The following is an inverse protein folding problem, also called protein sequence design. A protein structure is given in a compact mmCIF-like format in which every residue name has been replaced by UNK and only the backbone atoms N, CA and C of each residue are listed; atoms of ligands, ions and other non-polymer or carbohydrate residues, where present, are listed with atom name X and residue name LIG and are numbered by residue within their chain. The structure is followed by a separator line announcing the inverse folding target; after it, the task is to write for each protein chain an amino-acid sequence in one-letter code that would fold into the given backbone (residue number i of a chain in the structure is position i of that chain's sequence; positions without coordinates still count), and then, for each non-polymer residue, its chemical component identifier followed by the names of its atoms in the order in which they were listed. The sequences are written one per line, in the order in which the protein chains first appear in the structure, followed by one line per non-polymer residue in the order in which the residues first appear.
data_IF_631577674123
#
_entry.id   IF_631577674123
#
_cell.length_a   1.000
_cell.length_b   1.000
_cell.length_c   1.000
_cell.angle_alpha   90.00
_cell.angle_beta   90.00
_cell.angle_gamma   90.00
#
_symmetry.space_group_name_H-M   'P 1'
#
loop_
_entity.id
_entity.type
_entity.pdbx_description
1 polymer ?
#
# COMPACT_ATOMS: atom_id res chain seq x y z
N UNK A 1 4.94 -18.39 -5.99
CA UNK A 1 6.60 -17.99 -6.23
C UNK A 1 7.02 -18.06 -4.96
N UNK A 2 8.43 -18.44 -4.67
CA UNK A 2 9.15 -19.27 -3.93
C UNK A 2 9.56 -17.91 -2.31
N UNK A 3 8.61 -17.94 -1.85
CA UNK A 3 8.74 -17.02 -0.86
C UNK A 3 9.98 -16.48 0.24
N UNK A 4 10.43 -18.14 0.60
CA UNK A 4 11.33 -18.71 1.51
C UNK A 4 12.48 -18.17 0.16
N UNK A 5 12.88 -17.95 -0.51
CA UNK A 5 13.98 -17.53 -1.28
C UNK A 5 14.08 -15.95 -1.58
N UNK A 6 12.95 -14.90 -1.51
CA UNK A 6 12.42 -13.55 -1.47
C UNK A 6 13.32 -13.15 0.31
N UNK A 7 13.01 -13.87 0.76
CA UNK A 7 13.76 -13.67 2.00
C UNK A 7 14.90 -13.92 2.20
N UNK A 8 15.23 -14.70 1.70
CA UNK A 8 17.14 -15.25 1.56
C UNK A 8 18.04 -14.30 0.76
N UNK A 9 17.23 -13.91 0.17
CA UNK A 9 18.29 -13.42 -1.74
C UNK A 9 17.23 -12.79 -2.00
N UNK A 10 16.49 -10.77 -1.56
CA UNK A 10 15.80 -9.98 -1.73
C UNK A 10 16.29 -9.92 -3.32
N UNK A 11 15.43 -10.35 -4.28
CA UNK A 11 15.59 -9.42 -5.44
C UNK A 11 14.50 -9.46 -6.61
N UNK A 12 15.03 -9.15 -7.61
CA UNK A 12 13.95 -9.00 -8.32
C UNK A 12 12.39 -9.84 -8.63
N UNK A 13 11.40 -10.18 -9.37
CA UNK A 13 10.28 -11.28 -9.80
C UNK A 13 10.92 -12.63 -10.47
N UNK A 14 12.02 -12.14 -10.88
CA UNK A 14 12.46 -13.23 -11.92
C UNK A 14 13.78 -13.88 -10.94
N UNK A 15 14.58 -13.02 -9.95
CA UNK A 15 15.56 -13.74 -9.57
C UNK A 15 15.41 -14.93 -8.77
N UNK A 16 13.96 -15.42 -8.06
CA UNK A 16 13.69 -16.21 -6.79
C UNK A 16 14.07 -17.65 -7.95
N UNK A 17 13.73 -17.46 -9.05
CA UNK A 17 13.74 -18.81 -10.05
C UNK A 17 14.64 -18.95 -10.52
N UNK A 18 16.02 -18.23 -10.49
CA UNK A 18 16.91 -18.20 -10.61
C UNK A 18 17.71 -18.70 -9.77
N UNK A 19 17.34 -17.90 -8.35
CA UNK A 19 18.03 -18.32 -6.66
C UNK A 19 17.61 -19.48 -6.64
N UNK A 20 16.23 -19.94 -7.09
CA UNK A 20 16.01 -21.99 -6.61
C UNK A 20 16.71 -22.64 -6.74
N UNK A 21 17.14 -22.21 -8.02
CA UNK A 21 18.69 -23.52 -8.41
C UNK A 21 19.79 -23.62 -7.33
N UNK A 22 19.75 -22.56 -6.20
CA UNK A 22 21.09 -23.07 -5.13
C UNK A 22 20.20 -24.17 -4.00
N UNK A 23 18.69 -24.55 -3.76
CA UNK A 23 18.26 -25.47 -2.59
C UNK A 23 17.41 -26.75 -3.62
N UNK A 24 17.61 -27.46 -3.02
CA UNK A 24 16.45 -28.50 -3.02
C UNK A 24 15.15 -28.14 -3.16
N UNK A 25 14.42 -29.13 -3.87
CA UNK A 25 12.84 -29.06 -4.26
C UNK A 25 12.90 -27.45 -4.95
N UNK A 26 13.39 -28.13 -6.13
CA UNK A 26 12.92 -26.33 -6.89
C UNK A 26 11.37 -26.67 -7.63
N UNK A 27 10.75 -25.90 -7.42
CA UNK A 27 9.47 -25.86 -8.09
C UNK A 27 9.66 -25.79 -9.70
N UNK A 28 8.75 -26.52 -10.17
CA UNK A 28 8.79 -26.78 -11.87
C UNK A 28 7.84 -25.29 -12.31
N UNK A 29 8.30 -24.28 -12.35
CA UNK A 29 7.76 -23.53 -13.11
C UNK A 29 8.72 -22.52 -14.01
N UNK A 30 8.14 -21.65 -15.49
CA UNK A 30 8.74 -21.33 -16.30
C UNK A 30 8.42 -19.53 -15.67
N UNK A 31 9.25 -19.14 -16.16
CA UNK A 31 9.14 -17.33 -15.49
C UNK A 31 8.00 -16.91 -16.64
N UNK A 32 7.03 -17.05 -17.41
CA UNK A 32 6.06 -16.42 -17.78
C UNK A 32 4.62 -16.71 -16.56
N UNK A 33 4.76 -18.17 -16.59
CA UNK A 33 3.75 -18.54 -15.28
C UNK A 33 3.78 -17.88 -13.93
N UNK A 34 5.14 -17.68 -13.53
CA UNK A 34 5.70 -16.81 -12.75
C UNK A 34 4.43 -15.30 -12.92
N UNK A 35 4.89 -14.55 -13.88
CA UNK A 35 3.84 -13.50 -14.16
C UNK A 35 2.81 -13.39 -14.57
N UNK A 36 2.05 -14.50 -15.42
CA UNK A 36 0.54 -14.38 -15.61
C UNK A 36 0.08 -14.66 -13.75
N UNK A 37 0.61 -15.43 -12.98
CA UNK A 37 0.38 -15.93 -11.87
C UNK A 37 0.32 -14.42 -11.02
N UNK A 38 0.72 -13.38 -11.29
CA UNK A 38 0.98 -11.89 -10.20
C UNK A 38 -0.72 -11.04 -10.60
N UNK A 39 -1.04 -11.52 -12.25
CA UNK A 39 -2.34 -11.22 -12.08
C UNK A 39 -3.80 -11.35 -11.20
N UNK A 40 -3.36 -12.67 -10.25
CA UNK A 40 -4.43 -13.00 -9.42
C UNK A 40 -4.56 -12.29 -8.08
N UNK A 41 -3.18 -12.36 -7.54
CA UNK A 41 -3.08 -10.91 -6.42
C UNK A 41 -3.43 -9.54 -6.50
N UNK A 42 -2.95 -9.51 -8.26
CA UNK A 42 -3.65 -7.97 -8.57
C UNK A 42 -5.11 -7.72 -8.52
N UNK A 43 -5.95 -8.96 -9.05
CA UNK A 43 -7.40 -8.79 -9.03
C UNK A 43 -8.13 -8.72 -7.52
N UNK A 44 -7.10 -9.46 -6.90
CA UNK A 44 -7.94 -10.13 -5.35
C UNK A 44 -7.44 -9.39 -4.60
N UNK A 45 -6.13 -8.11 -4.33
CA UNK A 45 -5.64 -7.16 -4.01
C UNK A 45 -6.17 -6.98 -2.98
N UNK A 46 -7.36 -6.60 -2.24
CA UNK A 46 -8.10 -6.27 -1.57
C UNK A 46 -8.61 -7.18 -0.40
N UNK A 47 -8.78 -8.23 -0.82
CA UNK A 47 -9.34 -9.67 0.28
C UNK A 47 -8.42 -10.33 0.40
N UNK A 48 -7.16 -10.32 -0.24
CA UNK A 48 -5.80 -10.68 0.38
C UNK A 48 -5.54 -10.37 1.48
N UNK A 49 -5.69 -8.76 1.34
CA UNK A 49 -5.04 -8.00 2.41
C UNK A 49 -5.91 -8.15 3.60
N UNK A 50 -7.15 -7.84 3.30
CA UNK A 50 -7.89 -7.90 4.49
C UNK A 50 -8.28 -9.40 4.96
N UNK A 51 -7.68 -10.56 4.72
CA UNK A 51 -7.40 -11.68 4.93
C UNK A 51 -6.39 -11.73 6.07
N UNK A 52 -5.39 -11.58 5.41
CA UNK A 52 -4.20 -11.71 6.03
C UNK A 52 -4.44 -10.68 7.36
N UNK A 53 -4.60 -9.90 7.13
CA UNK A 53 -5.11 -8.58 8.18
C UNK A 53 -5.72 -9.30 9.60
N UNK A 54 -6.81 -10.08 9.04
CA UNK A 54 -7.58 -10.62 9.89
C UNK A 54 -7.04 -11.95 10.55
N UNK A 55 -6.23 -12.61 9.66
CA UNK A 55 -5.07 -13.71 10.82
C UNK A 55 -4.06 -13.10 11.30
N UNK A 56 -3.35 -12.08 11.32
CA UNK A 56 -2.69 -11.15 11.75
C UNK A 56 -2.71 -11.03 13.29
N UNK A 57 -4.40 -10.66 13.33
CA UNK A 57 -4.90 -10.47 14.68
C UNK A 57 -5.01 -11.63 15.65
N UNK A 58 -4.38 -12.84 15.01
CA UNK A 58 -4.51 -13.73 15.75
C UNK A 58 -2.81 -14.06 16.36
N UNK A 59 -1.95 -13.39 16.02
CA UNK A 59 -0.90 -13.25 16.08
C UNK A 59 -0.63 -12.43 17.34
N UNK A 60 -1.24 -10.95 16.73
CA UNK A 60 -0.72 -9.54 17.63
C UNK A 60 -1.77 -8.78 17.92
N UNK A 61 -1.83 -8.01 19.15
CA UNK A 61 -2.79 -7.40 19.14
C UNK A 61 -3.11 -6.19 18.14
N UNK A 62 -3.62 -6.06 17.54
CA UNK A 62 -3.48 -4.28 16.80
C UNK A 62 -3.94 -3.15 17.12
N UNK A 63 -3.63 -2.63 17.34
CA UNK A 63 -3.58 -0.95 18.17
C UNK A 63 -4.24 0.33 17.08
N UNK A 64 -5.66 -0.35 15.99
CA UNK A 64 -6.62 0.43 14.98
C UNK A 64 -7.09 1.98 15.89
N UNK A 65 -7.13 2.02 16.98
CA UNK A 65 -7.80 3.60 17.40
C UNK A 65 -7.04 4.79 16.28
N UNK A 66 -5.73 4.63 15.78
CA UNK A 66 -5.18 5.57 14.93
C UNK A 66 -4.82 4.22 13.85
N UNK A 67 -4.52 5.15 12.80
CA UNK A 67 -4.47 4.43 11.48
C UNK A 67 -3.14 5.99 10.72
N UNK A 68 -2.14 4.88 10.54
CA UNK A 68 -1.09 6.24 9.93
C UNK A 68 -1.34 5.51 8.46
N UNK A 69 -1.58 6.90 7.43
CA UNK A 69 -1.51 6.50 6.30
C UNK A 69 -0.29 7.91 5.54
N UNK A 70 -0.03 6.56 4.73
CA UNK A 70 2.05 7.34 4.20
C UNK A 70 1.94 7.19 2.87
N UNK A 71 1.01 8.00 1.89
CA UNK A 71 1.69 7.95 0.27
C UNK A 71 2.85 8.26 -0.06
N UNK A 72 3.17 7.69 -1.05
CA UNK A 72 5.15 7.58 -1.43
C UNK A 72 4.68 7.41 -3.04
N UNK A 73 5.56 7.93 -3.84
CA UNK A 73 5.61 8.37 -5.17
C UNK A 73 6.84 7.02 -6.06
N UNK A 74 6.36 6.57 -6.69
CA UNK A 74 7.28 5.69 -7.88
C UNK A 74 7.07 5.93 -9.09
N UNK A 75 8.40 6.82 -9.59
CA UNK A 75 8.82 7.85 -10.68
C UNK A 75 8.71 6.07 -11.85
N UNK A 76 8.60 6.52 -13.08
CA UNK A 76 8.87 6.02 -13.91
C UNK A 76 9.73 6.66 -15.26
N UNK A 77 10.88 6.46 -15.53
CA UNK A 77 12.00 7.17 -16.33
C UNK A 77 11.16 6.93 -17.89
N UNK A 78 10.14 7.40 -18.24
CA UNK A 78 9.37 7.34 -19.88
C UNK A 78 8.53 8.45 -20.02
N UNK A 79 8.12 8.93 -21.59
CA UNK A 79 7.75 9.89 -21.76
C UNK A 79 5.83 9.77 -21.77
N UNK A 80 5.55 8.78 -21.72
CA UNK A 80 3.96 8.28 -21.86
C UNK A 80 3.77 8.02 -20.61
N UNK A 81 1.98 8.55 -20.70
CA UNK A 81 1.14 7.63 -19.50
C UNK A 81 0.76 6.17 -19.74
N UNK A 82 0.15 5.32 -19.40
CA UNK A 82 0.02 3.71 -19.39
C UNK A 82 -0.51 3.31 -18.41
N UNK A 83 -1.85 2.88 -17.83
CA UNK A 83 -2.70 2.76 -16.64
C UNK A 83 -2.57 3.82 -15.53
N UNK A 84 -1.92 3.26 -14.68
CA UNK A 84 -1.91 3.45 -13.36
C UNK A 84 -0.40 5.12 -13.34
N UNK A 85 0.02 4.81 -14.61
CA UNK A 85 1.48 5.54 -14.63
C UNK A 85 0.86 6.62 -15.13
N UNK A 86 0.76 7.85 -14.24
CA UNK A 86 -0.13 9.59 -14.64
C UNK A 86 1.12 10.76 -14.47
N UNK A 87 0.83 11.44 -14.98
CA UNK A 87 1.69 12.93 -14.95
C UNK A 87 1.08 13.65 -13.78
N UNK A 88 1.58 13.64 -12.15
CA UNK A 88 0.80 14.11 -11.40
C UNK A 88 1.80 14.79 -10.78
N UNK A 89 1.17 15.95 -9.57
CA UNK A 89 1.72 17.01 -8.62
C UNK A 89 2.54 16.20 -7.89
N UNK A 90 4.16 16.32 -8.32
CA UNK A 90 5.19 15.94 -7.62
C UNK A 90 5.84 16.73 -6.79
N UNK A 91 6.13 16.45 -5.47
CA UNK A 91 6.68 17.54 -4.39
C UNK A 91 8.10 18.07 -4.38
N UNK A 92 8.78 16.65 -5.09
CA UNK A 92 9.88 16.81 -5.86
C UNK A 92 10.22 17.77 -6.62
N UNK A 93 9.26 18.10 -7.68
CA UNK A 93 9.57 18.27 -8.96
C UNK A 93 9.83 18.07 -10.46
N UNK A 94 9.87 16.67 -9.96
CA UNK A 94 10.14 15.61 -11.14
C UNK A 94 8.82 15.79 -12.34
N UNK A 95 9.65 16.20 -13.57
CA UNK A 95 8.43 15.61 -14.99
C UNK A 95 8.45 14.32 -15.03
N UNK A 96 8.33 13.59 -14.28
CA UNK A 96 8.59 12.18 -14.73
C UNK A 96 6.67 11.63 -14.32
N UNK A 97 6.13 10.58 -15.13
CA UNK A 97 5.10 10.42 -14.93
C UNK A 97 4.89 9.16 -13.52
N UNK A 98 4.24 8.59 -12.33
CA UNK A 98 4.45 8.51 -11.56
C UNK A 98 3.24 7.25 -11.29
N UNK A 99 3.34 7.25 -10.00
CA UNK A 99 2.06 6.15 -9.37
C UNK A 99 2.44 6.37 -8.11
N UNK A 100 1.06 6.20 -7.10
CA UNK A 100 0.95 6.90 -5.76
C UNK A 100 0.43 5.25 -5.13
N UNK A 101 1.27 4.83 -4.53
CA UNK A 101 1.32 3.83 -3.34
C UNK A 101 1.08 4.44 -2.03
N UNK A 102 -0.07 3.78 -1.70
CA UNK A 102 -0.29 3.99 -0.21
C UNK A 102 -0.50 3.39 1.04
N UNK A 103 0.19 3.17 2.03
CA UNK A 103 0.24 2.48 3.31
C UNK A 103 -0.45 2.65 4.37
N UNK A 104 -1.49 1.70 5.03
CA UNK A 104 -1.54 2.01 5.82
C UNK A 104 -1.02 1.20 7.27
N UNK A 105 -0.89 2.11 8.40
CA UNK A 105 -0.19 1.41 9.48
C UNK A 105 -1.22 1.48 10.48
N UNK A 106 -1.29 0.17 11.48
CA UNK A 106 -2.01 0.83 13.24
C UNK A 106 -0.59 1.88 13.43
N UNK A 107 -1.24 1.79 14.94
CA UNK A 107 -0.48 2.89 16.06
C UNK A 107 0.43 2.55 16.42
N UNK A 108 0.68 1.37 16.25
CA UNK A 108 2.37 0.65 16.32
C UNK A 108 3.28 0.67 15.65
N UNK A 109 2.82 0.66 14.08
CA UNK A 109 3.77 0.69 13.05
C UNK A 109 3.33 -0.46 11.83
N UNK A 110 2.48 -1.19 12.33
CA UNK A 110 2.20 -2.92 11.83
C UNK A 110 1.48 -2.39 10.62
N UNK A 111 1.67 -3.09 9.48
CA UNK A 111 0.71 -2.61 8.11
C UNK A 111 -0.50 -3.67 8.42
N UNK A 112 -1.66 -2.50 8.13
CA UNK A 112 -2.93 -3.08 8.03
C UNK A 112 -3.18 -3.16 6.16
N UNK A 113 -2.82 -2.44 5.46
CA UNK A 113 -3.44 -2.58 3.91
C UNK A 113 -2.75 -1.23 3.37
N UNK A 114 -2.59 -1.55 1.74
CA UNK A 114 -2.60 -0.21 1.35
C UNK A 114 -3.29 -0.64 -0.08
N UNK A 115 -2.57 1.04 -0.95
CA UNK A 115 -3.64 1.21 -1.75
C UNK A 115 -2.42 1.38 -3.04
N UNK A 116 -2.93 1.70 -4.21
CA UNK A 116 -2.30 1.84 -5.26
C UNK A 116 -3.12 3.10 -6.22
N UNK A 117 -2.70 4.05 -6.34
CA UNK A 117 -3.34 5.33 -7.36
C UNK A 117 -2.71 5.84 -8.26
N UNK A 118 -4.02 6.05 -9.77
CA UNK A 118 -3.34 6.70 -10.41
C UNK A 118 -2.24 8.22 -9.80
N UNK A 119 -1.21 8.40 -10.83
CA UNK A 119 0.18 9.54 -10.15
C UNK A 119 -0.89 11.06 -10.40
N UNK A 120 -1.76 11.47 -11.18
CA UNK A 120 -2.93 12.21 -10.81
C UNK A 120 -3.47 12.48 -9.54
N UNK A 121 -3.65 11.78 -9.34
CA UNK A 121 -4.87 11.51 -7.89
C UNK A 121 -3.95 12.11 -6.40
N UNK A 122 -5.23 13.19 -6.19
CA UNK A 122 -4.45 14.04 -4.86
C UNK A 122 -4.62 13.25 -3.78
N UNK A 123 -3.71 13.51 -2.86
CA UNK A 123 -3.50 12.59 -1.37
C UNK A 123 -4.88 12.91 -0.78
N UNK A 124 -5.46 13.69 -0.69
CA UNK A 124 -6.68 14.05 0.05
C UNK A 124 -7.81 13.43 -0.68
N UNK A 125 -8.13 13.02 -1.90
CA UNK A 125 -9.05 12.35 -2.29
C UNK A 125 -8.98 10.89 -2.35
N UNK A 126 -7.83 10.55 -1.83
CA UNK A 126 -7.60 8.63 -1.56
C UNK A 126 -7.96 8.59 -0.02
N UNK A 127 -8.25 9.38 0.82
CA UNK A 127 -8.23 8.58 2.15
C UNK A 127 -9.52 8.81 3.01
N UNK A 128 -10.88 9.00 2.50
CA UNK A 128 -12.23 9.00 2.40
C UNK A 128 -12.62 7.68 1.73
N UNK A 129 -12.04 7.30 0.86
CA UNK A 129 -12.36 6.02 -0.03
C UNK A 129 -11.73 5.20 1.04
N UNK A 130 -10.90 5.36 0.85
CA UNK A 130 -9.69 4.01 1.53
C UNK A 130 -10.26 3.70 3.42
N UNK A 131 -11.05 4.52 4.16
CA UNK A 131 -11.41 4.84 5.38
C UNK A 131 -12.70 3.82 4.84
N UNK A 132 -13.51 4.02 3.94
CA UNK A 132 -14.69 3.17 3.81
C UNK A 132 -14.45 1.69 3.26
N UNK A 133 -13.03 1.00 2.31
CA UNK A 133 -12.59 0.19 2.68
C UNK A 133 -11.94 -0.85 3.51
N UNK A 134 -11.38 0.00 4.33
CA UNK A 134 -11.10 0.39 6.09
C UNK A 134 -12.02 -0.69 6.90
N UNK A 135 -13.18 0.01 6.30
CA UNK A 135 -14.32 -0.02 7.65
C UNK A 135 -15.25 -1.54 6.75
N UNK A 136 -15.57 -1.63 5.46
CA UNK A 136 -16.08 -2.69 5.22
C UNK A 136 -15.58 -3.89 4.80
N UNK A 137 -14.26 -4.04 4.85
CA UNK A 137 -13.18 -5.22 4.19
C UNK A 137 -12.41 -5.64 5.39
N UNK A 138 -12.18 -4.88 6.23
CA UNK A 138 -11.14 -5.49 7.54
C UNK A 138 -12.15 -5.09 8.83
N UNK A 139 -13.06 -5.02 9.39
CA UNK A 139 -14.18 -4.33 10.20
C UNK A 139 -13.73 -3.59 11.27
N UNK A 140 -12.66 -2.48 10.57
CA UNK A 140 -12.62 -1.32 11.72
C UNK A 140 -13.44 0.11 11.22
N UNK A 141 -14.23 -0.49 12.62
CA UNK A 141 -14.94 1.09 13.22
C UNK A 141 -14.24 1.82 14.23
N UNK A 142 -15.11 3.15 13.67
CA UNK A 142 -14.53 4.45 14.91
C UNK A 142 -12.70 4.71 14.47
N UNK A 143 -12.22 4.76 13.56
CA UNK A 143 -10.67 4.48 13.36
C UNK A 143 -10.56 6.31 12.75
N UNK A 144 -9.61 7.20 13.58
CA UNK A 144 -8.53 8.39 13.14
C UNK A 144 -7.66 8.07 11.97
N UNK A 145 -7.72 8.54 10.98
CA UNK A 145 -6.96 8.25 9.93
C UNK A 145 -6.05 9.43 9.85
N UNK A 146 -4.64 9.57 10.32
CA UNK A 146 -3.65 10.68 10.51
C UNK A 146 -2.85 10.08 9.26
N UNK A 147 -2.05 11.47 8.33
CA UNK A 147 -1.15 11.47 7.24
C UNK A 147 0.20 11.88 7.89
N UNK A 148 0.92 10.43 7.62
CA UNK A 148 2.30 11.12 8.51
C UNK A 148 3.13 12.30 7.39
N UNK A 149 2.71 12.85 6.51
CA UNK A 149 3.14 14.57 6.13
C UNK A 149 2.92 15.30 6.78
N UNK A 150 1.90 15.30 7.49
CA UNK A 150 1.04 17.09 8.24
C UNK A 150 2.42 17.37 9.38
N UNK A 151 3.31 16.68 9.63
CA UNK A 151 3.78 16.85 11.00
C UNK A 151 5.49 18.12 10.16
N UNK A 152 5.33 18.45 9.63
CA UNK A 152 6.37 18.74 8.82
C UNK A 152 5.73 20.43 8.68
N UNK A 153 4.31 20.27 8.29
CA UNK A 153 3.85 21.95 7.87
C UNK A 153 2.37 22.20 8.90
N UNK A 154 2.19 21.70 9.97
CA UNK A 154 1.65 22.62 10.38
C UNK A 154 1.79 23.14 12.15
N UNK A 155 2.13 24.18 12.30
CA UNK A 155 2.32 24.63 12.68
C UNK A 155 0.99 26.08 12.38
N UNK A 156 -0.05 25.81 11.26
CA UNK A 156 -0.59 26.94 11.08
C UNK A 156 -2.14 26.37 10.43
N UNK A 157 -2.73 24.89 11.02
CA UNK A 157 -4.05 24.57 10.38
C UNK A 157 -4.38 23.75 10.87
N UNK A 158 -3.97 23.33 12.63
CA UNK A 158 -4.75 22.10 13.58
C UNK A 158 -5.80 22.47 13.92
N UNK A 159 -6.65 22.98 13.37
CA UNK A 159 -8.12 23.75 13.75
C UNK A 159 -9.29 23.21 13.04
N UNK A 160 -8.97 22.40 11.95
CA UNK A 160 -10.16 22.64 10.88
C UNK A 160 -10.91 21.10 10.75
N UNK A 161 -10.21 20.17 11.61
CA UNK A 161 -10.50 18.68 11.90
C UNK A 161 -10.54 18.14 13.44
N UNK A 162 -10.86 18.72 13.93
CA UNK A 162 -11.26 18.80 15.39
C UNK A 162 -12.93 19.28 15.82
N UNK A 163 -13.77 19.59 14.59
CA UNK A 163 -14.93 20.36 15.11
C UNK A 163 -16.09 19.50 14.08
N UNK A 164 -15.73 18.29 13.94
CA UNK A 164 -17.22 17.78 13.32
C UNK A 164 -17.74 16.15 13.89
N UNK A 165 -17.17 16.43 15.29
CA UNK A 165 -17.64 15.09 16.14
C UNK A 165 -18.45 15.30 17.01
N UNK A 166 -18.60 16.29 17.71
CA UNK A 166 -19.46 16.36 18.73
C UNK A 166 -20.66 17.72 18.42
N UNK A 167 -21.35 16.81 17.93
CA UNK A 167 -23.03 17.44 18.20
C UNK A 167 -23.96 16.89 17.77
N UNK A 168 -24.47 15.52 18.69
CA UNK A 168 -25.48 15.30 19.08
C UNK A 168 -25.70 14.18 20.18
#
# INVERSE_FOLDING_TARGET
MPVYTRILYPGSKRSPLEDTRKFFGRPECTLEQVYRALSLPATEFSEIQADMYKRSQKLWKRNTQVVYYNPTNYFFEREEECGLVRFGHCKEGRPLPLVQPGLFMDHDGFPLAMCIEPGNTAETSTLKPMEQILKDKFGLSDIRCDTLQQHHSQNTSASTLLAFGRAR
#
